data_IF_175768111462
#
_entry.id   IF_175768111462
#
_cell.length_a   1.000
_cell.length_b   1.000
_cell.length_c   1.000
_cell.angle_alpha   90.00
_cell.angle_beta   90.00
_cell.angle_gamma   90.00
#
_symmetry.space_group_name_H-M   'P 1'
#
loop_
_entity.id
_entity.type
_entity.pdbx_description
1 polymer ?
#
# COMPACT_ATOMS: atom_id res chain seq x y z
N UNK A 1 -10.58 -12.99 9.89
CA UNK A 1 -10.00 -11.49 9.94
C UNK A 1 -9.10 -10.77 8.72
N UNK A 2 -9.41 -9.58 8.96
CA UNK A 2 -9.14 -8.50 7.31
C UNK A 2 -7.49 -8.70 6.89
N UNK A 3 -7.18 -9.31 5.32
CA UNK A 3 -5.46 -9.47 5.60
C UNK A 3 -5.05 -8.03 5.63
N UNK A 4 -3.82 -7.59 5.98
CA UNK A 4 -3.43 -6.31 6.34
C UNK A 4 -2.97 -5.93 4.66
N UNK A 5 -2.62 -4.92 4.21
CA UNK A 5 -2.28 -4.24 2.87
C UNK A 5 -0.69 -4.98 3.28
N UNK A 6 -0.45 -5.46 1.84
CA UNK A 6 0.91 -5.91 1.44
C UNK A 6 1.50 -5.70 0.52
N UNK A 7 2.67 -5.99 0.01
CA UNK A 7 3.26 -5.58 -1.10
C UNK A 7 2.70 -6.23 -2.56
N UNK A 8 2.29 -7.43 -2.23
CA UNK A 8 1.90 -7.68 -3.66
C UNK A 8 0.26 -7.02 -3.87
N UNK A 9 -0.02 -6.49 -2.78
CA UNK A 9 -1.31 -5.57 -3.14
C UNK A 9 -0.87 -4.84 -4.63
N UNK A 10 0.40 -4.24 -4.35
CA UNK A 10 1.01 -3.50 -5.31
C UNK A 10 0.12 -3.62 -6.91
N UNK A 11 -0.13 -4.81 -7.03
CA UNK A 11 -0.53 -5.30 -8.75
C UNK A 11 -2.07 -4.81 -8.50
N UNK A 12 -2.65 -4.13 -7.89
CA UNK A 12 -3.69 -4.37 -8.09
C UNK A 12 -4.42 -2.67 -7.99
N UNK A 13 -3.36 -1.70 -8.51
CA UNK A 13 -3.02 -0.46 -8.91
C UNK A 13 -2.53 -0.39 -10.16
N UNK A 14 -3.52 0.42 -11.19
CA UNK A 14 -3.41 0.49 -12.06
C UNK A 14 -3.30 2.50 -12.50
N UNK A 15 -3.58 3.02 -11.94
CA UNK A 15 -4.10 4.28 -11.34
C UNK A 15 -3.98 4.77 -10.14
N UNK A 16 -3.04 6.34 -9.88
CA UNK A 16 -3.09 6.74 -8.81
C UNK A 16 -4.37 6.71 -7.68
N UNK A 17 -5.44 6.71 -7.80
CA UNK A 17 -6.27 6.57 -7.43
C UNK A 17 -6.68 5.31 -6.17
N UNK A 18 -6.45 4.41 -7.14
CA UNK A 18 -6.43 2.94 -6.59
C UNK A 18 -5.61 2.38 -5.34
N UNK A 19 -4.49 3.36 -4.94
CA UNK A 19 -4.04 3.61 -3.90
C UNK A 19 -5.06 4.11 -2.39
N UNK A 20 -5.93 4.37 -2.55
CA UNK A 20 -6.72 4.38 -1.80
C UNK A 20 -7.83 3.43 -1.41
N UNK A 21 -7.93 2.47 -2.53
CA UNK A 21 -8.98 1.67 -2.46
C UNK A 21 -7.87 0.44 -1.76
N UNK A 22 -6.69 0.69 -2.09
CA UNK A 22 -5.91 -0.68 -1.64
C UNK A 22 -5.61 -0.70 0.35
N UNK A 23 -5.27 0.76 0.28
CA UNK A 23 -4.61 0.97 1.67
C UNK A 23 -5.90 1.65 2.36
N UNK A 24 -6.43 0.38 2.86
CA UNK A 24 -7.74 0.54 3.95
C UNK A 24 -7.32 0.01 5.22
N UNK A 25 -7.48 1.24 6.22
CA UNK A 25 -7.13 0.92 8.08
C UNK A 25 -8.23 -0.24 8.60
N UNK A 26 -7.92 -1.67 8.33
CA UNK A 26 -8.99 -2.84 8.20
C UNK A 26 -8.44 -3.16 10.08
N UNK A 27 -7.73 -1.82 10.93
CA UNK A 27 -7.56 -2.20 12.34
C UNK A 27 -8.33 -0.95 13.03
N UNK A 28 -9.93 -0.41 12.41
CA UNK A 28 -10.95 0.45 13.48
C UNK A 28 -10.77 -0.70 13.65
N UNK A 29 -11.07 -0.40 15.78
CA UNK A 29 -11.51 -1.24 16.49
C UNK A 29 -11.33 -0.42 18.04
N UNK A 30 -11.43 -1.57 19.35
CA UNK A 30 -11.80 -0.63 20.47
C UNK A 30 -10.53 -0.16 21.40
N UNK A 31 -9.43 -0.11 20.58
CA UNK A 31 -8.46 1.03 20.80
C UNK A 31 -7.57 1.87 19.82
N UNK A 32 -9.00 2.04 18.55
CA UNK A 32 -7.65 2.88 16.86
C UNK A 32 -8.46 4.35 17.80
N UNK A 33 -6.81 4.72 18.17
CA UNK A 33 -6.24 6.09 17.85
C UNK A 33 -6.75 7.11 16.15
N UNK A 34 -6.68 8.74 16.30
CA UNK A 34 -6.57 8.79 15.11
C UNK A 34 -5.15 9.27 14.11
N UNK A 35 -4.33 9.03 15.82
CA UNK A 35 -2.82 9.36 15.49
C UNK A 35 -2.36 8.09 15.02
N UNK A 36 -2.55 6.87 15.61
CA UNK A 36 -2.27 5.52 14.93
C UNK A 36 -2.53 5.00 13.58
N UNK A 37 -3.97 5.54 13.38
CA UNK A 37 -4.49 5.50 11.82
C UNK A 37 -4.16 6.10 10.68
N UNK A 38 -3.56 7.34 11.07
CA UNK A 38 -2.94 8.16 10.14
C UNK A 38 -1.44 7.72 9.63
N UNK A 39 -0.61 7.17 11.02
CA UNK A 39 0.55 6.44 11.24
C UNK A 39 0.67 5.02 10.14
N UNK A 40 -0.50 4.11 9.87
CA UNK A 40 -0.77 3.43 9.15
C UNK A 40 -0.97 3.49 7.92
N UNK A 41 -2.33 4.99 7.49
CA UNK A 41 -2.20 5.07 6.12
C UNK A 41 -0.80 5.68 5.75
N UNK A 42 0.45 6.25 6.18
CA UNK A 42 1.28 6.70 5.64
C UNK A 42 1.85 5.57 5.64
N UNK A 43 2.22 4.46 6.36
CA UNK A 43 3.29 3.63 6.12
C UNK A 43 2.96 2.31 5.01
N UNK A 44 1.48 2.43 4.80
CA UNK A 44 1.05 1.50 3.70
C UNK A 44 0.99 2.02 2.45
N UNK A 45 1.01 3.25 2.52
CA UNK A 45 0.85 3.75 1.11
C UNK A 45 2.37 4.20 0.59
N UNK A 46 3.42 4.52 2.04
CA UNK A 46 4.68 3.78 1.29
C UNK A 46 5.16 2.58 0.85
N UNK A 47 4.86 1.92 1.60
CA UNK A 47 4.99 0.22 0.96
C UNK A 47 4.40 -0.04 -0.75
N UNK A 48 3.29 0.56 -0.96
CA UNK A 48 2.80 0.05 -1.89
C UNK A 48 3.82 0.85 -2.87
N UNK A 49 4.01 2.78 -3.12
CA UNK A 49 4.54 3.10 -3.66
C UNK A 49 5.92 3.18 -3.95
N UNK A 50 6.61 2.57 -2.99
CA UNK A 50 7.92 1.38 -3.06
C UNK A 50 7.83 0.37 -4.07
N UNK A 51 7.03 -0.71 -3.62
CA UNK A 51 7.17 -1.14 -4.51
C UNK A 51 7.08 -1.36 -5.73
N UNK A 52 5.72 -0.49 -6.18
CA UNK A 52 5.53 -0.32 -7.32
C UNK A 52 6.44 0.36 -8.23
N UNK A 53 8.16 1.42 -7.47
CA UNK A 53 9.18 1.57 -8.10
C UNK A 53 9.94 0.93 -7.97
N UNK A 54 10.33 -0.68 -7.40
CA UNK A 54 11.10 -1.69 -7.09
C UNK A 54 10.51 -2.60 -8.48
N UNK A 55 9.80 -2.17 -8.97
CA UNK A 55 8.64 -3.39 -9.59
C UNK A 55 9.02 -2.75 -11.70
N UNK A 56 8.59 -1.56 -11.32
CA UNK A 56 9.39 -0.43 -12.78
C UNK A 56 10.83 -0.33 -12.97
N UNK A 57 11.62 -0.43 -11.67
CA UNK A 57 12.94 -0.90 -11.75
C UNK A 57 13.27 -2.41 -12.10
N UNK A 58 12.87 -3.25 -11.84
CA UNK A 58 12.94 -4.38 -11.88
C UNK A 58 12.71 -4.34 -13.73
N UNK A 59 11.63 -3.97 -14.00
CA UNK A 59 11.02 -3.76 -15.91
C UNK A 59 12.13 -3.59 -16.48
N UNK A 60 12.39 -2.01 -15.91
CA UNK A 60 14.14 -1.30 -16.73
C UNK A 60 15.02 -2.12 -17.40
N UNK A 61 15.52 -2.89 -16.34
CA UNK A 61 16.61 -3.73 -15.91
C UNK A 61 16.74 -5.29 -16.86
N UNK A 62 14.85 -5.45 -17.35
CA UNK A 62 14.67 -6.90 -17.93
C UNK A 62 14.91 -6.72 -19.94
N UNK A 63 14.36 -5.07 -19.95
CA UNK A 63 14.57 -4.63 -21.66
C UNK A 63 15.63 -4.32 -21.89
N UNK A 64 16.40 -4.37 -20.95
CA UNK A 64 18.14 -3.52 -21.33
C UNK A 64 19.05 -4.65 -21.92
#
# INVERSE_FOLDING_TARGET
>A
MNKRTSPRDAKNISFAEDIDEVVQDKRAGWRANPAKARRRQRRYKKLITTEIFNDAKADDYREG
#
